data_IF_098962146915
#
_entry.id   IF_098962146915
#
_cell.length_a   1.000
_cell.length_b   1.000
_cell.length_c   1.000
_cell.angle_alpha   90.00
_cell.angle_beta   90.00
_cell.angle_gamma   90.00
#
_symmetry.space_group_name_H-M   'P 1'
#
loop_
_entity.id
_entity.type
_entity.pdbx_description
1 polymer ?
#
# COMPACT_ATOMS: atom_id res chain seq x y z
N UNK A 1 18.89 -27.55 10.79
CA UNK A 1 18.74 -26.71 9.80
C UNK A 1 18.16 -25.74 9.67
N UNK A 2 19.07 -24.28 9.38
CA UNK A 2 18.25 -23.19 9.58
C UNK A 2 17.04 -23.17 9.17
N UNK A 3 16.22 -22.44 10.05
CA UNK A 3 15.36 -22.82 9.66
C UNK A 3 14.60 -20.90 9.02
N UNK A 4 15.91 -20.03 8.92
CA UNK A 4 15.06 -19.33 7.60
C UNK A 4 15.79 -19.23 6.58
N UNK A 5 14.74 -18.66 5.73
CA UNK A 5 15.27 -19.21 3.67
C UNK A 5 15.24 -17.18 3.57
N UNK A 6 16.06 -16.95 3.42
CA UNK A 6 16.51 -15.37 3.04
C UNK A 6 15.95 -15.43 1.58
N UNK A 7 16.19 -16.52 0.65
CA UNK A 7 16.39 -16.61 -0.38
C UNK A 7 14.53 -16.67 -0.89
N UNK A 8 13.82 -16.56 -0.31
CA UNK A 8 12.07 -16.34 -0.94
C UNK A 8 11.55 -15.08 -0.84
N UNK A 9 12.64 -14.13 -0.77
CA UNK A 9 12.16 -12.16 -0.79
C UNK A 9 11.90 -12.22 -2.55
N UNK A 10 10.24 -11.89 -2.61
CA UNK A 10 9.87 -11.24 -4.07
C UNK A 10 10.31 -9.98 -4.11
N UNK A 11 10.66 -9.33 -5.20
CA UNK A 11 11.65 -8.20 -5.77
C UNK A 11 10.66 -7.46 -5.13
N UNK A 12 10.85 -6.08 -4.53
CA UNK A 12 9.89 -4.94 -4.10
C UNK A 12 10.17 -4.13 -5.27
N UNK A 13 9.20 -3.64 -5.57
CA UNK A 13 9.06 -2.59 -6.86
C UNK A 13 9.44 -1.08 -5.98
N UNK A 14 9.59 -0.33 -7.04
CA UNK A 14 10.18 1.31 -6.98
C UNK A 14 9.05 1.86 -6.50
N UNK A 15 8.86 3.14 -5.88
CA UNK A 15 7.75 3.68 -5.99
C UNK A 15 6.91 3.85 -6.34
N UNK A 16 7.36 4.12 -7.73
CA UNK A 16 6.73 4.79 -8.83
C UNK A 16 6.36 3.53 -9.47
N UNK A 17 6.96 2.62 -9.79
CA UNK A 17 6.17 1.07 -10.19
C UNK A 17 4.75 0.82 -9.61
N UNK A 18 5.44 0.85 -7.67
CA UNK A 18 3.68 0.43 -6.67
C UNK A 18 2.55 1.21 -7.18
N UNK A 19 3.17 2.46 -7.72
CA UNK A 19 1.86 3.32 -8.17
C UNK A 19 1.12 2.80 -8.96
N UNK A 20 1.74 2.50 -9.97
CA UNK A 20 1.39 2.20 -11.41
C UNK A 20 1.15 0.84 -11.46
N UNK A 21 1.31 -0.17 -10.59
CA UNK A 21 0.75 -1.48 -10.62
C UNK A 21 -0.77 -1.66 -9.79
N UNK A 22 -0.47 -1.00 -8.40
CA UNK A 22 -1.54 -0.19 -8.08
C UNK A 22 -3.04 0.12 -8.72
N UNK A 23 -2.58 1.26 -9.46
CA UNK A 23 -4.09 2.01 -10.39
C UNK A 23 -4.33 1.10 -11.77
N UNK A 24 -3.13 0.34 -12.04
CA UNK A 24 -3.32 0.02 -13.07
C UNK A 24 -4.18 -2.10 -13.01
N UNK A 25 -4.10 -2.10 -11.53
CA UNK A 25 -4.76 -3.26 -11.19
C UNK A 25 -6.44 -2.61 -11.42
N UNK A 26 -6.23 -1.64 -10.29
CA UNK A 26 -7.87 -0.88 -9.90
C UNK A 26 -8.41 -0.85 -11.44
N UNK A 27 -7.66 -0.24 -12.26
CA UNK A 27 -8.57 0.17 -13.63
C UNK A 27 -9.15 -0.98 -14.46
N UNK A 28 -8.03 -1.91 -14.29
CA UNK A 28 -8.70 -3.29 -15.39
C UNK A 28 -9.20 -4.22 -14.11
N UNK A 29 -9.13 -4.52 -13.17
CA UNK A 29 -10.23 -5.22 -12.37
C UNK A 29 -11.58 -4.99 -11.83
N UNK A 30 -11.80 -3.41 -11.96
CA UNK A 30 -12.97 -2.99 -11.32
C UNK A 30 -14.23 -2.10 -13.06
N UNK A 31 -15.08 -2.32 -12.67
CA UNK A 31 -15.76 -1.37 -13.53
C UNK A 31 -15.58 -0.16 -14.11
N UNK A 32 -15.43 0.28 -15.17
CA UNK A 32 -15.00 1.77 -15.70
C UNK A 32 -16.00 2.79 -16.09
N UNK A 33 -17.19 2.48 -16.57
CA UNK A 33 -18.55 3.22 -16.87
C UNK A 33 -19.25 3.23 -15.64
N UNK A 34 -19.85 4.80 -15.70
CA UNK A 34 -20.84 5.34 -14.88
C UNK A 34 -21.79 6.22 -16.03
N UNK A 35 -22.83 6.05 -15.67
CA UNK A 35 -23.50 7.41 -16.38
C UNK A 35 -24.38 8.14 -15.59
N UNK A 36 -24.82 9.84 -15.59
CA UNK A 36 -25.13 10.57 -14.85
C UNK A 36 -26.49 10.33 -14.68
N UNK A 37 -27.27 9.71 -15.48
CA UNK A 37 -28.64 8.98 -15.10
C UNK A 37 -28.63 7.64 -13.75
N UNK A 38 -27.99 7.34 -13.66
CA UNK A 38 -27.86 6.30 -12.77
C UNK A 38 -28.36 6.84 -11.29
N UNK A 39 -29.18 5.95 -10.61
CA UNK A 39 -29.33 6.31 -9.44
C UNK A 39 -28.24 6.99 -8.45
N UNK A 40 -28.29 7.57 -7.65
CA UNK A 40 -27.29 7.90 -7.03
C UNK A 40 -26.64 6.62 -6.19
N UNK A 41 -27.48 6.03 -5.63
CA UNK A 41 -26.26 4.97 -4.56
C UNK A 41 -25.79 3.91 -5.58
N UNK A 42 -26.10 3.42 -6.78
CA UNK A 42 -25.35 3.12 -7.84
C UNK A 42 -24.13 3.55 -8.01
N UNK A 43 -24.13 4.98 -8.47
CA UNK A 43 -22.89 6.12 -8.19
C UNK A 43 -22.21 6.22 -7.57
N UNK A 44 -22.25 5.75 -6.08
CA UNK A 44 -21.73 5.92 -4.62
C UNK A 44 -21.13 4.56 -4.67
N UNK A 45 -21.83 3.46 -4.59
CA UNK A 45 -21.45 2.51 -4.78
C UNK A 45 -19.80 1.95 -5.80
N UNK A 46 -20.19 2.55 -7.01
CA UNK A 46 -19.10 2.71 -7.91
C UNK A 46 -17.88 3.34 -7.49
N UNK A 47 -17.70 4.85 -6.84
CA UNK A 47 -16.65 5.26 -6.39
C UNK A 47 -15.99 4.22 -5.26
N UNK A 48 -17.00 3.91 -4.26
CA UNK A 48 -16.56 3.62 -2.97
C UNK A 48 -15.99 2.30 -3.19
N UNK A 49 -16.10 1.11 -4.29
CA UNK A 49 -15.55 0.10 -4.67
C UNK A 49 -14.07 0.29 -5.46
N UNK A 50 -14.06 1.34 -5.98
CA UNK A 50 -12.62 1.93 -6.64
C UNK A 50 -11.97 1.99 -5.30
N UNK A 51 -12.12 2.81 -4.81
CA UNK A 51 -11.64 3.59 -3.41
C UNK A 51 -11.19 1.93 -2.09
N UNK A 52 -12.42 1.46 -2.10
CA UNK A 52 -11.76 0.40 -1.35
C UNK A 52 -10.59 -0.81 -1.71
N UNK A 53 -11.30 -1.01 -3.31
CA UNK A 53 -9.82 -2.01 -4.11
C UNK A 53 -8.29 -1.41 -4.35
N UNK A 54 -8.51 0.25 -4.01
CA UNK A 54 -7.45 0.79 -4.33
C UNK A 54 -6.28 0.15 -2.58
N UNK A 55 -7.45 0.74 -1.80
CA UNK A 55 -6.76 0.42 -0.46
C UNK A 55 -6.42 -0.87 -0.19
N UNK A 56 -7.41 -2.03 -0.72
CA UNK A 56 -7.24 -3.66 -0.67
C UNK A 56 -5.66 -4.24 -1.13
N UNK A 57 -6.16 -3.25 -2.53
CA UNK A 57 -3.99 -3.57 -3.15
C UNK A 57 -2.87 -3.17 -2.62
N UNK A 58 -3.20 -1.89 -2.22
CA UNK A 58 -2.03 -1.49 -1.37
C UNK A 58 -2.23 -2.01 -0.13
N UNK A 59 -2.74 -2.08 0.57
CA UNK A 59 -2.33 -3.27 2.04
C UNK A 59 -1.93 -4.91 1.76
N UNK A 60 -2.70 -5.44 0.69
CA UNK A 60 -1.93 -6.11 0.55
C UNK A 60 -0.24 -6.25 -0.05
N UNK A 61 -0.07 -5.15 -0.98
CA UNK A 61 1.36 -5.57 -1.42
C UNK A 61 2.01 -4.92 -0.60
N UNK A 62 2.11 -3.86 0.65
CA UNK A 62 2.82 -3.28 1.82
C UNK A 62 2.86 -4.32 3.14
N UNK A 63 1.78 -5.52 2.85
CA UNK A 63 1.75 -6.35 3.87
C UNK A 63 2.49 -8.00 3.33
N UNK A 64 2.29 -8.31 2.14
CA UNK A 64 3.80 -8.77 1.68
C UNK A 64 5.06 -8.55 2.17
N UNK A 65 4.95 -7.45 1.71
CA UNK A 65 6.98 -6.81 1.78
C UNK A 65 7.23 -6.97 3.49
N UNK A 66 6.09 -6.09 4.25
CA UNK A 66 6.46 -6.80 5.51
C UNK A 66 6.67 -8.37 6.37
N UNK A 67 5.85 -8.78 5.85
CA UNK A 67 5.77 -10.58 5.99
C UNK A 67 6.75 -11.27 5.92
N UNK A 68 7.53 -10.81 4.31
CA UNK A 68 8.96 -11.94 3.69
C UNK A 68 9.74 -11.45 4.36
N UNK A 69 10.17 -9.88 4.88
CA UNK A 69 11.19 -9.77 5.67
C UNK A 69 11.36 -10.51 6.72
N UNK A 70 12.90 -10.91 7.46
CA UNK A 70 12.46 -12.01 8.54
C UNK A 70 12.71 -10.40 9.56
N UNK A 71 12.01 -10.90 10.89
CA UNK A 71 12.12 -9.73 12.19
C UNK A 71 13.66 -10.12 13.33
N UNK A 72 14.36 -9.31 12.86
CA UNK A 72 15.61 -9.41 13.57
C UNK A 72 15.63 -10.04 15.61
N UNK A 73 14.18 -9.56 15.83
CA UNK A 73 14.68 -9.97 17.18
C UNK A 73 13.61 -11.42 17.26
N UNK A 74 13.15 -12.22 16.39
CA UNK A 74 12.71 -13.19 16.51
C UNK A 74 13.67 -14.77 15.61
N UNK A 75 14.76 -14.26 15.02
CA UNK A 75 15.73 -15.02 14.38
C UNK A 75 17.11 -14.78 15.59
N UNK A 76 17.82 -16.08 15.52
CA UNK A 76 18.83 -16.64 16.01
C UNK A 76 19.95 -15.57 16.30
N UNK A 77 20.80 -15.12 17.51
CA UNK A 77 20.80 -14.00 17.82
C UNK A 77 22.70 -14.04 16.91
N UNK A 78 23.17 -14.73 16.60
CA UNK A 78 24.19 -15.04 14.71
C UNK A 78 23.68 -14.23 14.03
N UNK A 79 22.41 -14.67 13.34
CA UNK A 79 21.90 -13.53 12.47
C UNK A 79 22.07 -12.08 12.27
N UNK A 80 21.03 -12.26 13.47
CA UNK A 80 20.94 -10.91 14.16
C UNK A 80 21.85 -9.54 14.61
N UNK A 81 23.16 -10.23 15.06
CA UNK A 81 24.57 -9.39 15.11
C UNK A 81 24.58 -9.37 13.51
N UNK A 82 24.99 -10.93 12.68
CA UNK A 82 25.18 -10.51 11.22
C UNK A 82 24.75 -9.43 10.07
N UNK A 83 23.15 -9.47 10.79
CA UNK A 83 22.28 -8.58 10.25
C UNK A 83 22.64 -6.87 10.53
N UNK A 84 22.65 -7.04 12.17
CA UNK A 84 23.25 -5.46 12.76
C UNK A 84 25.03 -4.74 11.77
N UNK A 85 25.80 -5.84 11.74
CA UNK A 85 27.07 -5.49 11.32
C UNK A 85 26.84 -4.91 9.40
N UNK A 86 26.18 -5.43 8.57
CA UNK A 86 25.89 -5.28 7.42
C UNK A 86 24.81 -4.35 6.62
N UNK A 87 24.10 -4.17 7.85
CA UNK A 87 22.45 -3.45 7.42
C UNK A 87 22.27 -2.62 8.11
N UNK A 88 22.76 -2.03 9.12
CA UNK A 88 22.83 -1.40 10.52
C UNK A 88 20.93 -2.18 10.83
N UNK A 89 20.82 -2.36 11.87
CA UNK A 89 19.93 -3.01 12.90
C UNK A 89 18.71 -1.65 13.11
N UNK A 90 18.82 -0.51 13.01
CA UNK A 90 18.00 0.59 13.56
C UNK A 90 17.46 1.06 12.04
N UNK A 91 18.24 1.00 11.28
CA UNK A 91 17.85 1.70 9.46
C UNK A 91 16.76 0.65 9.51
N UNK A 92 17.19 -0.59 9.50
CA UNK A 92 16.30 -2.04 8.85
C UNK A 92 15.12 -2.07 9.67
N UNK A 93 14.93 -2.07 10.95
CA UNK A 93 13.41 -1.97 11.50
C UNK A 93 12.76 -0.18 11.01
N UNK A 94 13.65 1.04 11.28
CA UNK A 94 12.99 1.87 10.51
C UNK A 94 12.07 1.79 9.34
N UNK A 95 13.06 1.35 8.69
CA UNK A 95 12.51 0.79 6.97
C UNK A 95 11.26 0.14 6.92
N UNK A 96 11.42 -1.25 7.81
CA UNK A 96 9.89 -1.63 7.61
C UNK A 96 8.80 -0.96 8.64
N UNK A 97 9.27 -0.11 10.02
CA UNK A 97 8.33 0.76 10.64
C UNK A 97 7.12 1.93 9.33
N UNK A 98 8.43 2.23 8.73
CA UNK A 98 7.63 3.52 8.11
C UNK A 98 6.82 2.60 6.53
N UNK A 99 6.87 1.64 6.49
CA UNK A 99 6.04 0.56 5.37
C UNK A 99 4.22 0.35 6.19
N UNK A 100 5.03 -0.34 7.54
CA UNK A 100 3.44 -0.19 8.51
C UNK A 100 2.85 0.95 8.81
N UNK A 101 3.33 2.02 8.98
CA UNK A 101 2.80 3.42 9.57
C UNK A 101 2.12 4.04 7.60
N UNK A 102 2.69 3.65 6.20
CA UNK A 102 2.07 3.97 5.28
C UNK A 102 1.08 2.98 4.87
N UNK A 103 0.97 1.57 5.31
CA UNK A 103 -0.52 1.15 5.11
C UNK A 103 -1.22 1.07 6.23
N UNK A 104 -1.02 1.60 7.62
CA UNK A 104 -2.05 1.70 8.23
C UNK A 104 -2.84 3.57 7.85
N UNK A 105 -1.88 4.18 7.42
CA UNK A 105 -2.30 5.40 6.99
C UNK A 105 -3.13 5.24 5.41
N UNK A 106 -2.85 4.75 4.80
CA UNK A 106 -3.50 4.04 3.41
C UNK A 106 -5.06 3.91 4.20
N UNK A 107 -5.03 2.89 4.93
CA UNK A 107 -6.34 2.03 5.71
C UNK A 107 -7.36 3.76 6.49
N UNK A 108 -6.77 4.22 6.94
CA UNK A 108 -7.56 5.49 7.14
C UNK A 108 -7.77 6.80 6.26
N UNK A 109 -7.09 6.69 5.62
CA UNK A 109 -7.25 7.68 4.42
C UNK A 109 -8.87 6.86 3.57
N UNK A 110 -8.66 5.56 3.25
CA UNK A 110 -9.96 4.76 2.82
C UNK A 110 -11.09 4.78 3.59
N UNK A 111 -11.35 4.46 4.90
CA UNK A 111 -12.29 4.99 6.03
C UNK A 111 -12.79 6.36 5.88
N UNK A 112 -11.90 7.11 5.82
CA UNK A 112 -12.27 8.70 5.91
C UNK A 112 -13.17 8.88 4.35
N UNK A 113 -12.47 8.82 3.41
CA UNK A 113 -13.07 8.78 1.79
C UNK A 113 -13.87 8.54 1.83
N UNK A 114 -14.02 7.51 2.03
CA UNK A 114 -15.42 6.00 2.14
C UNK A 114 -16.36 6.94 2.67
N UNK A 115 -16.52 7.07 3.90
CA UNK A 115 -17.58 7.99 4.80
C UNK A 115 -17.83 8.85 4.55
N UNK A 116 -17.16 10.01 3.39
CA UNK A 116 -17.44 11.33 2.82
C UNK A 116 -18.22 10.95 1.79
N UNK A 117 -17.91 9.82 0.55
CA UNK A 117 -18.64 9.42 -0.31
C UNK A 117 -20.42 9.06 -0.47
N UNK A 118 -20.59 8.61 0.91
CA UNK A 118 -21.55 7.43 1.67
C UNK A 118 -22.69 8.82 1.50
N UNK A 119 -22.38 10.38 1.19
CA UNK A 119 -23.32 11.38 1.78
C UNK A 119 -23.01 12.24 0.35
N UNK A 120 -22.28 11.61 -1.02
CA UNK A 120 -22.17 12.59 -2.12
C UNK A 120 -23.67 12.37 -2.62
N UNK A 121 -23.75 13.65 -2.92
CA UNK A 121 -25.07 14.10 -3.62
C UNK A 121 -25.00 14.08 -5.00
N UNK A 122 -24.10 14.03 -5.82
CA UNK A 122 -24.04 13.90 -7.22
C UNK A 122 -22.73 13.40 -7.67
N UNK A 123 -22.80 12.69 -9.10
CA UNK A 123 -21.54 12.42 -9.70
C UNK A 123 -20.32 13.16 -9.85
N UNK A 124 -20.57 14.17 -9.97
CA UNK A 124 -19.20 15.26 -10.34
C UNK A 124 -18.76 15.31 -8.64
N UNK A 125 -19.37 15.36 -7.14
CA UNK A 125 -18.79 15.10 -6.05
C UNK A 125 -17.89 14.08 -5.58
N UNK A 126 -18.65 12.52 -6.09
CA UNK A 126 -18.26 11.41 -6.24
C UNK A 126 -16.76 11.13 -7.23
N UNK A 127 -17.12 11.82 -7.77
CA UNK A 127 -15.40 11.67 -8.62
C UNK A 127 -14.13 12.81 -7.92
N UNK A 128 -14.87 13.96 -7.20
CA UNK A 128 -13.36 14.61 -6.76
C UNK A 128 -13.25 13.66 -5.78
N UNK A 129 -14.08 13.35 -5.14
CA UNK A 129 -13.85 12.69 -3.83
C UNK A 129 -13.02 11.61 -3.87
N UNK A 130 -13.03 10.60 -5.25
CA UNK A 130 -12.22 9.41 -5.72
C UNK A 130 -10.71 9.84 -5.95
N UNK A 131 -10.71 10.95 -6.78
CA UNK A 131 -9.24 12.08 -7.28
C UNK A 131 -8.76 12.21 -6.14
N UNK A 132 -9.15 12.84 -5.22
CA UNK A 132 -8.34 13.18 -3.77
C UNK A 132 -8.37 12.08 -3.02
N UNK A 133 -9.44 10.74 -2.98
CA UNK A 133 -8.55 9.86 -2.00
C UNK A 133 -7.12 8.91 -2.76
N UNK A 134 -7.52 8.46 -4.24
CA UNK A 134 -6.50 8.08 -4.62
C UNK A 134 -4.82 8.57 -4.62
N UNK A 135 -5.36 10.09 -5.10
CA UNK A 135 -4.17 10.81 -4.97
C UNK A 135 -3.26 10.96 -3.54
N UNK A 136 -3.93 11.26 -2.47
CA UNK A 136 -3.47 11.15 -1.17
C UNK A 136 -3.07 9.82 -0.98
N UNK A 137 -3.05 8.78 -1.39
CA UNK A 137 -3.09 7.03 -1.74
C UNK A 137 -1.34 7.26 -2.18
N UNK A 138 -1.67 7.67 -3.41
CA UNK A 138 -0.27 7.97 -4.24
C UNK A 138 0.92 8.73 -3.58
N UNK A 139 0.28 9.80 -2.72
CA UNK A 139 1.07 10.45 -2.21
C UNK A 139 2.07 9.60 -1.07
N UNK A 140 1.23 9.20 -0.26
CA UNK A 140 1.67 8.39 1.00
C UNK A 140 3.11 7.41 0.51
N UNK A 141 2.51 6.32 -0.83
CA UNK A 141 3.30 5.34 -1.32
C UNK A 141 4.44 6.26 -1.82
N UNK A 142 4.66 7.60 -2.05
CA UNK A 142 5.54 7.98 -2.94
C UNK A 142 6.74 8.66 -2.25
N UNK A 143 6.23 9.02 -0.99
CA UNK A 143 7.02 9.12 -0.27
C UNK A 143 8.01 8.14 1.04
N UNK A 144 7.55 6.45 0.30
CA UNK A 144 8.61 5.74 0.39
C UNK A 144 9.51 5.67 -0.16
N UNK A 145 9.62 6.22 -0.89
CA UNK A 145 10.78 5.94 -2.43
C UNK A 145 12.31 5.65 -1.61
N UNK A 146 13.04 6.29 -0.32
CA UNK A 146 13.82 5.69 0.27
C UNK A 146 14.07 4.50 0.91
N UNK A 147 12.69 4.16 1.36
CA UNK A 147 12.52 3.33 2.63
C UNK A 147 12.32 1.74 1.67
N UNK A 148 11.78 2.20 0.28
CA UNK A 148 11.75 1.05 -0.98
C UNK A 148 13.13 0.21 -1.45
N UNK A 149 13.85 1.85 -1.80
CA UNK A 149 15.02 1.53 -2.55
C UNK A 149 15.81 0.65 -1.89
N UNK A 150 16.51 1.24 -0.02
CA UNK A 150 16.62 0.51 0.63
C UNK A 150 16.21 -1.12 1.08
N UNK A 151 15.12 -1.55 1.29
CA UNK A 151 14.99 -2.68 1.39
C UNK A 151 15.19 -3.86 -0.11
N UNK A 152 15.39 -3.31 -0.83
CA UNK A 152 15.38 -3.58 -2.09
C UNK A 152 16.85 -3.89 -2.49
N UNK A 153 18.25 -2.93 -1.82
CA UNK A 153 19.40 -3.63 -1.77
C UNK A 153 19.59 -4.56 -0.61
N UNK A 154 18.75 -4.70 0.53
CA UNK A 154 19.10 -5.49 1.26
C UNK A 154 18.72 -6.83 0.89
N UNK A 155 17.91 -7.21 -0.16
CA UNK A 155 17.21 -8.30 -0.42
C UNK A 155 18.38 -9.09 -1.31
#
# INVERSE_FOLDING_TARGET
MPTYNFKQIPPIPTSGDLVDIVLTRTQRRTPTVVHPGYKITRIRNFYMRKVKFTQQTISEKLGAILQTFPRLNDIHPFYADLCNTLYDRDHYKLALGQINVAKNLCDSIARDMVRMIKYGDSAYRCKCLKRAALGRMCTVLKRQKSALSYLEEVR
#
